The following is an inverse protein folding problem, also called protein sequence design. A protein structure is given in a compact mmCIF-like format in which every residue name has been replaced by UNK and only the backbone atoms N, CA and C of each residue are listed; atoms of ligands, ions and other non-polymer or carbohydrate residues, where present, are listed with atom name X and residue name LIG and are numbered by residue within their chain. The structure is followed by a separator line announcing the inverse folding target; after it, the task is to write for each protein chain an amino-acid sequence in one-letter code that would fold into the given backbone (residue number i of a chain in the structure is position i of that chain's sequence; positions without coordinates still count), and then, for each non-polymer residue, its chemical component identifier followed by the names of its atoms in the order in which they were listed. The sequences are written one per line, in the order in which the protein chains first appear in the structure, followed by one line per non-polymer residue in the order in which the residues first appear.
data_IF_860850454171
#
_entry.id   IF_860850454171
#
_cell.length_a   1.000
_cell.length_b   1.000
_cell.length_c   1.000
_cell.angle_alpha   90.00
_cell.angle_beta   90.00
_cell.angle_gamma   90.00
#
_symmetry.space_group_name_H-M   'P 1'
#
loop_
_entity.id
_entity.type
_entity.pdbx_description
1 polymer ?
#
# COMPACT_ATOMS: atom_id res chain seq x y z
N UNK A 1 -18.65 2.27 -36.07
CA UNK A 1 -17.49 3.24 -35.54
C UNK A 1 -18.11 3.60 -33.86
N UNK A 2 -19.20 4.14 -33.81
CA UNK A 2 -19.11 4.84 -32.06
C UNK A 2 -19.21 3.77 -31.43
N UNK A 3 -19.77 2.40 -31.50
CA UNK A 3 -19.93 1.83 -30.76
C UNK A 3 -18.27 0.67 -30.56
N UNK A 4 -17.58 0.46 -31.50
CA UNK A 4 -16.54 -0.02 -31.58
C UNK A 4 -15.48 1.08 -30.69
N UNK A 5 -15.50 2.20 -30.66
CA UNK A 5 -14.38 3.17 -30.09
C UNK A 5 -15.02 3.16 -28.36
N UNK A 6 -16.20 2.99 -28.37
CA UNK A 6 -16.69 3.14 -26.60
C UNK A 6 -16.05 1.31 -26.01
N UNK A 7 -15.79 0.62 -26.97
CA UNK A 7 -15.74 -0.44 -26.12
C UNK A 7 -14.24 -0.47 -26.33
N UNK A 8 -13.68 -0.07 -27.35
CA UNK A 8 -12.20 -0.02 -26.88
C UNK A 8 -11.43 0.70 -25.64
N UNK A 9 -12.31 2.54 -25.44
CA UNK A 9 -11.86 2.78 -24.37
C UNK A 9 -12.50 2.38 -22.99
N UNK A 10 -13.30 1.66 -23.09
CA UNK A 10 -13.60 0.84 -21.69
C UNK A 10 -12.26 0.10 -21.56
N UNK A 11 -11.99 -0.72 -22.56
CA UNK A 11 -11.08 -1.90 -22.90
C UNK A 11 -10.00 -1.79 -21.77
N UNK A 12 -9.08 -0.10 -22.54
CA UNK A 12 -7.96 0.23 -21.99
C UNK A 12 -8.34 0.74 -20.39
N UNK A 13 -9.36 1.41 -20.41
CA UNK A 13 -9.80 1.93 -18.50
C UNK A 13 -9.69 0.51 -17.93
N UNK A 14 -10.01 -0.22 -18.04
CA UNK A 14 -10.10 -1.49 -17.62
C UNK A 14 -8.55 -2.08 -17.29
N UNK A 15 -7.77 -2.10 -18.36
CA UNK A 15 -6.42 -2.60 -17.84
C UNK A 15 -5.71 -1.68 -17.28
N UNK A 16 -5.83 -0.22 -17.56
CA UNK A 16 -5.21 0.72 -16.81
C UNK A 16 -5.67 0.26 -14.81
N UNK A 17 -6.73 0.55 -15.10
CA UNK A 17 -7.63 0.27 -13.97
C UNK A 17 -6.81 -1.05 -12.53
N UNK A 18 -7.06 -2.18 -13.33
CA UNK A 18 -6.96 -3.73 -13.02
C UNK A 18 -5.32 -3.41 -13.07
N UNK A 19 -4.64 -3.25 -13.74
CA UNK A 19 -2.88 -3.41 -13.74
C UNK A 19 -2.69 -2.66 -13.17
N UNK A 20 -2.85 -0.85 -12.93
CA UNK A 20 -1.88 -0.11 -11.88
C UNK A 20 -1.73 -0.63 -10.65
N UNK A 21 -3.75 -0.72 -10.41
CA UNK A 21 -4.13 -0.73 -9.62
C UNK A 21 -3.71 -2.35 -8.71
N UNK A 22 -3.30 -3.06 -9.09
CA UNK A 22 -2.89 -4.48 -8.95
C UNK A 22 -1.27 -4.49 -8.96
N UNK A 23 -0.33 -3.50 -9.75
CA UNK A 23 1.02 -3.34 -9.70
C UNK A 23 1.06 -2.54 -8.13
N UNK A 24 0.79 -1.26 -7.64
CA UNK A 24 0.65 -0.45 -6.73
C UNK A 24 0.59 -1.14 -5.34
N UNK A 25 -0.86 -2.28 -5.50
CA UNK A 25 -0.94 -3.24 -4.50
C UNK A 25 0.12 -4.05 -3.86
N UNK A 26 0.85 -4.79 -5.00
CA UNK A 26 1.70 -5.37 -5.12
C UNK A 26 3.30 -4.44 -4.91
N UNK A 27 3.21 -3.54 -5.01
CA UNK A 27 4.77 -3.11 -4.66
C UNK A 27 3.87 -2.27 -3.17
N UNK A 28 3.19 -1.97 -2.77
CA UNK A 28 3.30 -1.32 -1.77
C UNK A 28 3.30 -2.73 -0.59
N UNK A 29 2.58 -3.90 -0.96
CA UNK A 29 3.20 -5.35 -0.22
C UNK A 29 4.25 -5.63 0.20
N UNK A 30 5.57 -5.28 -0.68
CA UNK A 30 6.63 -5.60 -0.95
C UNK A 30 7.53 -4.86 0.42
N UNK A 31 6.89 -3.94 0.93
CA UNK A 31 7.73 -2.90 1.37
C UNK A 31 6.79 -2.27 2.98
N UNK A 32 7.11 -3.65 3.58
CA UNK A 32 7.44 -3.74 4.89
C UNK A 32 8.91 -3.70 5.62
N UNK A 33 8.52 -2.96 6.81
CA UNK A 33 10.09 -2.40 7.27
C UNK A 33 10.34 -3.11 8.54
N UNK A 34 11.03 -3.35 8.92
CA UNK A 34 10.98 -4.00 10.67
C UNK A 34 12.42 -2.80 11.15
N UNK A 35 11.17 -2.10 12.30
CA UNK A 35 11.68 -0.98 13.30
C UNK A 35 12.69 -1.87 14.29
N UNK A 36 13.71 -1.73 15.18
CA UNK A 36 13.90 -2.62 16.21
C UNK A 36 13.87 -1.01 17.16
N UNK A 37 13.60 -1.03 18.16
CA UNK A 37 13.47 -0.12 19.19
C UNK A 37 13.98 -0.47 20.18
N UNK A 38 15.10 0.43 20.60
CA UNK A 38 16.17 0.12 21.68
C UNK A 38 16.01 1.20 22.74
N UNK A 39 15.27 0.71 23.51
CA UNK A 39 14.48 1.33 24.50
C UNK A 39 15.84 1.52 26.02
N UNK A 40 16.59 2.10 25.86
CA UNK A 40 17.74 2.97 27.09
C UNK A 40 17.11 3.21 27.97
N UNK A 41 17.20 2.82 29.52
CA UNK A 41 16.64 3.24 30.65
C UNK A 41 17.21 4.61 30.83
N UNK A 42 16.07 5.69 30.78
CA UNK A 42 16.16 6.91 31.09
C UNK A 42 16.48 7.13 32.43
N UNK A 43 17.18 7.32 33.12
CA UNK A 43 17.71 7.97 34.39
C UNK A 43 18.60 7.34 35.51
N UNK A 44 19.57 6.41 34.85
CA UNK A 44 20.66 5.85 35.47
C UNK A 44 22.27 7.02 35.50
N UNK A 45 22.42 7.45 36.45
CA UNK A 45 24.04 8.38 35.96
C UNK A 45 24.87 7.55 36.42
N UNK A 46 25.72 8.06 35.18
CA UNK A 46 27.23 7.45 35.20
C UNK A 46 28.03 6.24 35.79
N UNK A 47 27.77 5.19 36.20
CA UNK A 47 28.62 4.02 36.95
C UNK A 47 27.86 2.88 36.73
N UNK A 48 29.01 1.81 35.58
CA UNK A 48 28.33 0.87 34.83
C UNK A 48 27.05 0.52 33.57
N UNK A 49 27.86 1.31 32.92
CA UNK A 49 26.36 0.79 31.58
C UNK A 49 26.63 0.02 30.73
N UNK A 50 27.47 -0.89 31.43
CA UNK A 50 28.19 -2.23 30.55
C UNK A 50 26.87 -2.61 30.83
N UNK A 51 25.89 -2.96 31.95
CA UNK A 51 25.45 -4.11 32.46
C UNK A 51 23.47 -3.50 32.48
N UNK A 52 22.94 -2.58 31.76
CA UNK A 52 21.77 -2.34 32.01
C UNK A 52 21.41 -3.29 30.64
N UNK A 53 19.70 -3.67 31.52
CA UNK A 53 19.01 -4.72 30.65
C UNK A 53 18.80 -3.74 29.32
N UNK A 54 19.13 -4.25 28.01
CA UNK A 54 18.70 -3.57 27.15
C UNK A 54 17.49 -4.43 26.55
N UNK A 55 16.08 -4.04 26.69
CA UNK A 55 14.95 -4.22 25.27
C UNK A 55 15.19 -4.14 24.48
N UNK A 56 15.37 -5.02 23.81
CA UNK A 56 15.98 -5.43 22.16
C UNK A 56 14.17 -5.67 21.92
N UNK A 57 13.40 -4.84 21.51
CA UNK A 57 12.07 -4.84 21.16
C UNK A 57 11.79 -4.65 19.61
N UNK A 58 11.62 -5.30 18.92
CA UNK A 58 11.37 -4.89 17.58
C UNK A 58 9.76 -5.23 16.74
N UNK A 59 9.47 -4.02 16.10
CA UNK A 59 8.06 -4.48 15.32
C UNK A 59 8.57 -4.19 13.90
N UNK A 60 7.36 -5.21 13.05
CA UNK A 60 7.22 -4.90 11.72
C UNK A 60 6.01 -2.93 11.47
N UNK A 61 6.55 -2.35 10.87
CA UNK A 61 5.94 -1.77 10.74
C UNK A 61 5.82 -0.96 9.15
N UNK A 62 4.28 -0.43 8.63
CA UNK A 62 4.61 -0.33 7.51
C UNK A 62 4.19 1.42 7.18
N UNK A 63 5.32 2.12 6.37
CA UNK A 63 5.22 3.86 6.55
C UNK A 63 4.01 3.89 5.72
N UNK A 64 3.63 5.22 6.39
CA UNK A 64 2.40 6.18 5.78
C UNK A 64 2.30 6.41 4.43
N UNK A 65 3.88 6.30 3.25
CA UNK A 65 3.86 6.77 2.06
C UNK A 65 3.44 5.03 1.72
N UNK A 66 3.56 4.05 2.10
CA UNK A 66 3.25 2.39 1.29
C UNK A 66 1.56 2.57 1.75
N UNK A 67 1.19 2.50 2.69
CA UNK A 67 -0.20 3.09 3.30
C UNK A 67 -0.84 3.83 2.27
N UNK A 68 -0.67 5.11 1.98
CA UNK A 68 -0.94 6.08 0.86
C UNK A 68 -1.29 5.05 -0.77
N UNK A 69 -0.29 4.94 -1.01
CA UNK A 69 0.20 3.84 -2.14
C UNK A 69 -0.84 2.81 -2.40
N UNK A 70 -1.26 1.95 -1.07
CA UNK A 70 -1.91 1.26 -1.33
C UNK A 70 -3.36 1.24 -1.29
N UNK A 71 -3.36 2.45 -0.70
CA UNK A 71 -4.87 3.15 -0.81
C UNK A 71 -5.17 3.59 -2.23
N UNK A 72 -4.42 3.85 -2.88
CA UNK A 72 -4.59 4.10 -4.39
C UNK A 72 -4.73 3.29 -5.27
N UNK A 73 -3.93 2.02 -5.13
CA UNK A 73 -4.08 1.37 -5.73
C UNK A 73 -5.58 0.35 -5.53
N UNK A 74 -5.96 0.05 -4.51
CA UNK A 74 -7.54 -0.16 -4.05
C UNK A 74 -8.09 0.53 -4.71
N UNK A 75 -8.16 2.07 -4.56
CA UNK A 75 -9.14 3.00 -5.47
C UNK A 75 -9.17 3.06 -7.03
N UNK A 76 -8.16 2.67 -7.48
CA UNK A 76 -7.90 2.05 -9.22
C UNK A 76 -9.25 0.75 -9.27
N UNK A 77 -8.93 -0.22 -8.26
CA UNK A 77 -9.64 -1.71 -8.68
C UNK A 77 -10.88 -0.94 -8.08
N UNK A 78 -11.27 -0.43 -7.50
CA UNK A 78 -13.08 -0.12 -7.63
C UNK A 78 -12.89 0.39 -8.47
N UNK A 79 -13.06 1.89 -8.89
CA UNK A 79 -12.91 2.45 -10.03
C UNK A 79 -13.28 1.25 -11.39
N UNK A 80 -12.11 0.65 -11.58
CA UNK A 80 -11.92 -0.45 -12.58
C UNK A 80 -13.41 -1.24 -12.40
N UNK A 81 -13.99 -1.91 -11.24
CA UNK A 81 -15.30 -2.34 -10.47
C UNK A 81 -16.62 -1.61 -11.32
N UNK A 82 -16.74 -0.20 -10.69
CA UNK A 82 -17.92 0.72 -10.87
C UNK A 82 -17.86 0.75 -12.42
N UNK A 83 -16.78 1.22 -12.89
CA UNK A 83 -16.90 1.20 -14.69
C UNK A 83 -17.48 0.37 -15.23
N UNK A 84 -17.28 -1.23 -14.88
CA UNK A 84 -17.34 -2.37 -15.94
C UNK A 84 -19.03 -2.61 -14.92
N UNK A 85 -18.98 -2.37 -13.75
CA UNK A 85 -20.68 -2.40 -13.57
C UNK A 85 -21.70 -0.97 -14.20
N UNK A 86 -21.06 0.38 -14.41
CA UNK A 86 -21.63 0.86 -15.57
C UNK A 86 -21.90 0.67 -16.62
N UNK A 87 -21.01 -0.27 -17.59
CA UNK A 87 -20.79 -0.47 -18.77
C UNK A 87 -22.60 -1.54 -19.14
N UNK A 88 -23.02 -2.14 -18.25
CA UNK A 88 -23.47 -2.95 -18.46
C UNK A 88 -25.23 -2.42 -18.35
N UNK A 89 -25.05 -1.06 -18.21
CA UNK A 89 -26.11 -0.02 -18.33
C UNK A 89 -26.03 0.61 -19.37
N UNK A 90 -25.29 0.07 -20.48
CA UNK A 90 -25.27 0.90 -21.97
C UNK A 90 -25.16 -0.26 -22.95
N UNK A 91 -24.92 -1.37 -22.73
CA UNK A 91 -25.07 -2.86 -23.54
C UNK A 91 -26.80 -3.47 -23.45
#
# INVERSE_FOLDING_TARGET
MKKMALNVLFAVVDIVCFLQGGVLLAYSLLHFSYKVEVAHGEGLTTVELQNVPVAIGGFYFYTDQYIQVAVIGVGLIIAGLLMRSWRKNFE
#
